data_IF_021063911786
#
_entry.id   IF_021063911786
#
_cell.length_a   1.000
_cell.length_b   1.000
_cell.length_c   1.000
_cell.angle_alpha   90.00
_cell.angle_beta   90.00
_cell.angle_gamma   90.00
#
_symmetry.space_group_name_H-M   'P 1'
#
loop_
_entity.id
_entity.type
_entity.pdbx_description
1 polymer ?
#
# COMPACT_ATOMS: atom_id res chain seq x y z
N UNK A 1 7.22 13.00 9.42
CA UNK A 1 7.11 12.50 8.11
C UNK A 1 7.21 10.89 7.81
N UNK A 2 6.29 9.94 7.19
CA UNK A 2 6.24 8.91 7.26
C UNK A 2 7.19 8.15 6.41
N UNK A 3 7.83 7.45 7.05
CA UNK A 3 9.47 6.32 7.24
C UNK A 3 9.05 5.17 6.79
N UNK A 4 9.69 4.73 5.36
CA UNK A 4 9.39 3.29 5.80
C UNK A 4 10.68 2.77 5.75
N UNK A 5 11.77 2.14 7.17
CA UNK A 5 12.94 1.92 7.28
C UNK A 5 12.74 0.36 7.63
N UNK A 6 13.53 -0.58 6.26
CA UNK A 6 13.87 -1.71 6.61
C UNK A 6 14.53 -2.28 7.79
N UNK A 7 15.34 -1.04 8.54
CA UNK A 7 16.01 -2.34 9.54
C UNK A 7 15.13 -1.93 10.79
N UNK A 8 13.91 -1.55 10.95
CA UNK A 8 13.22 -2.10 12.16
C UNK A 8 12.79 -0.93 13.07
N UNK A 9 13.25 -0.02 13.07
CA UNK A 9 13.23 1.34 14.02
C UNK A 9 12.27 2.34 14.02
N UNK A 10 11.97 2.17 12.65
CA UNK A 10 10.60 3.99 11.95
C UNK A 10 9.86 3.19 11.09
N UNK A 11 9.27 2.25 10.81
CA UNK A 11 8.22 1.35 9.96
C UNK A 11 6.73 2.15 10.59
N UNK A 12 6.40 3.06 9.51
CA UNK A 12 4.73 3.67 9.72
C UNK A 12 4.14 3.14 8.15
N UNK A 13 4.35 3.68 7.09
CA UNK A 13 3.50 2.88 5.79
C UNK A 13 4.17 3.94 4.87
N UNK A 14 3.76 2.97 3.84
CA UNK A 14 4.70 3.50 2.34
C UNK A 14 3.03 3.29 1.41
N UNK A 15 3.19 4.51 0.29
CA UNK A 15 2.37 4.58 -0.88
C UNK A 15 3.37 4.12 -1.88
N UNK A 16 3.03 2.94 -2.85
CA UNK A 16 4.57 3.03 -4.14
C UNK A 16 4.00 2.55 -5.23
N UNK A 17 4.43 2.39 -6.23
CA UNK A 17 4.59 1.47 -7.14
C UNK A 17 5.30 0.03 -7.39
N UNK A 18 4.91 -0.94 -7.34
CA UNK A 18 5.76 -2.12 -7.32
C UNK A 18 6.82 -2.64 -8.37
N UNK A 19 7.11 -3.45 -8.92
CA UNK A 19 7.80 -3.58 -9.93
C UNK A 19 7.06 -4.06 -11.10
N UNK A 20 6.10 -4.21 -11.08
CA UNK A 20 5.23 -4.64 -12.53
C UNK A 20 4.46 -3.10 -12.37
N UNK A 21 4.22 -2.10 -11.61
CA UNK A 21 3.60 -0.68 -11.46
C UNK A 21 2.21 -0.87 -10.53
N UNK A 22 1.89 -1.53 -10.42
CA UNK A 22 0.80 -1.79 -9.09
C UNK A 22 1.13 -0.62 -8.35
N UNK A 23 -0.32 -0.03 -8.21
CA UNK A 23 -0.09 1.09 -7.26
C UNK A 23 -0.46 0.29 -5.48
N UNK A 24 -0.02 -0.01 -4.63
CA UNK A 24 0.30 -0.79 -3.57
C UNK A 24 0.29 0.17 -2.59
N UNK A 25 -0.48 -0.04 -1.18
CA UNK A 25 -0.24 1.00 0.03
C UNK A 25 0.08 -0.20 1.27
N UNK A 26 1.07 -0.04 2.02
CA UNK A 26 1.53 -1.38 3.47
C UNK A 26 1.65 -0.02 4.46
N UNK A 27 1.40 -0.71 5.26
CA UNK A 27 1.54 0.02 6.99
C UNK A 27 2.08 -1.40 7.66
N UNK A 28 2.96 -0.95 8.26
CA UNK A 28 3.45 -1.97 9.31
C UNK A 28 2.69 -2.16 10.37
N UNK A 29 2.37 -3.54 10.84
CA UNK A 29 1.62 -4.05 11.85
C UNK A 29 2.25 -4.59 12.97
N UNK A 30 2.28 -3.83 14.35
CA UNK A 30 3.12 -3.39 15.17
C UNK A 30 2.29 -5.22 16.10
N UNK A 31 1.22 -5.65 15.85
CA UNK A 31 0.74 -7.09 16.65
C UNK A 31 1.81 -7.93 15.97
N UNK A 32 2.31 -8.23 14.67
CA UNK A 32 2.22 -9.24 14.01
C UNK A 32 4.27 -9.25 13.95
N UNK A 33 4.80 -7.89 14.17
CA UNK A 33 6.10 -7.54 13.74
C UNK A 33 6.34 -7.83 11.81
N UNK A 34 5.37 -7.49 11.17
CA UNK A 34 4.69 -7.48 9.90
C UNK A 34 4.33 -6.58 9.32
N UNK A 35 3.95 -6.76 8.10
CA UNK A 35 3.23 -5.85 6.85
C UNK A 35 2.01 -6.03 6.63
N UNK A 36 0.94 -5.22 6.55
CA UNK A 36 -0.50 -5.48 5.83
C UNK A 36 -0.37 -4.60 4.74
N UNK A 37 -0.86 -4.71 3.36
CA UNK A 37 -1.08 -3.96 2.82
C UNK A 37 -1.87 -4.56 1.98
N UNK A 38 -2.61 -3.77 0.51
CA UNK A 38 -3.15 -3.74 -0.22
C UNK A 38 -2.66 -2.84 -1.55
N UNK A 39 -2.33 -3.96 -2.88
CA UNK A 39 -2.95 -3.41 -4.26
C UNK A 39 -3.83 -3.16 -5.15
N UNK A 40 -3.87 -2.86 -6.64
CA UNK A 40 -4.65 -2.79 -7.59
C UNK A 40 -3.53 -3.55 -8.62
N UNK A 41 -4.01 -4.89 -8.73
CA UNK A 41 -3.05 -5.45 -10.07
C UNK A 41 -3.48 -4.92 -11.18
N UNK A 42 -3.97 -3.73 -11.59
CA UNK A 42 -3.68 -3.05 -12.63
C UNK A 42 -2.60 -1.70 -12.63
N UNK A 43 -1.33 -2.60 -13.51
CA UNK A 43 -0.37 -1.30 -13.39
C UNK A 43 -0.97 0.04 -13.83
N UNK A 44 -0.39 1.10 -13.66
CA UNK A 44 -0.37 2.71 -13.54
C UNK A 44 -0.63 2.59 -15.00
N UNK A 45 -0.84 3.34 -15.92
CA UNK A 45 -0.72 3.97 -17.13
C UNK A 45 -0.15 5.17 -16.99
N UNK A 46 1.10 5.53 -17.84
CA UNK A 46 2.02 6.57 -18.32
C UNK A 46 1.21 7.37 -19.12
N UNK A 47 2.29 8.71 -19.02
CA UNK A 47 1.57 9.83 -20.02
C UNK A 47 0.48 10.45 -19.75
N UNK A 48 -0.14 10.21 -18.37
CA UNK A 48 -1.25 11.21 -17.78
C UNK A 48 -1.26 11.20 -16.28
N UNK A 49 -1.65 12.52 -15.60
CA UNK A 49 -1.53 12.30 -14.23
C UNK A 49 -2.75 11.66 -13.72
N UNK A 50 -2.22 10.84 -12.65
CA UNK A 50 -2.98 9.99 -11.72
C UNK A 50 -3.21 10.73 -10.21
N UNK A 51 -4.39 10.57 -9.73
CA UNK A 51 -4.52 10.71 -8.33
C UNK A 51 -5.05 9.49 -7.89
N UNK A 52 -3.45 9.32 -6.78
CA UNK A 52 -3.72 7.93 -6.28
C UNK A 52 -3.64 8.23 -4.64
N UNK A 53 -4.74 7.22 -3.68
CA UNK A 53 -5.09 7.54 -2.47
C UNK A 53 -5.06 6.17 -1.96
N UNK A 54 -4.34 6.01 -0.95
CA UNK A 54 -4.19 4.85 0.52
C UNK A 54 -5.10 5.24 1.42
N UNK A 55 -6.03 4.50 2.03
CA UNK A 55 -6.55 4.95 3.61
C UNK A 55 -6.46 3.46 4.19
N UNK A 56 -6.33 3.92 5.41
CA UNK A 56 -6.29 2.98 6.63
C UNK A 56 -6.94 3.78 7.76
N UNK A 57 -7.78 2.54 8.11
CA UNK A 57 -9.12 3.09 8.79
C UNK A 57 -8.95 3.02 10.17
N UNK A 58 -7.64 2.37 10.93
CA UNK A 58 -6.82 2.07 12.23
C UNK A 58 -7.11 0.55 12.50
N UNK A 59 -7.51 -0.54 11.67
CA UNK A 59 -7.86 -1.70 12.37
C UNK A 59 -6.46 -2.47 12.02
N UNK A 60 -6.25 -3.82 11.90
CA UNK A 60 -5.15 -4.44 11.90
C UNK A 60 -4.95 -5.59 10.81
N UNK A 61 -6.06 -5.73 9.85
CA UNK A 61 -6.17 -6.49 8.70
C UNK A 61 -5.65 -5.75 7.55
N UNK A 62 -5.70 -6.87 6.32
CA UNK A 62 -5.16 -5.79 5.12
C UNK A 62 -6.41 -5.45 4.88
N UNK A 63 -7.98 -5.85 5.08
CA UNK A 63 -9.39 -5.67 4.76
C UNK A 63 -9.50 -4.01 5.34
N UNK A 64 -8.38 -3.41 6.01
CA UNK A 64 -8.88 -2.25 6.63
C UNK A 64 -7.82 -1.32 5.87
N UNK A 65 -7.08 -1.85 5.06
CA UNK A 65 -6.80 -0.49 4.03
C UNK A 65 -7.24 -0.60 2.48
N UNK A 66 -7.35 0.58 1.96
CA UNK A 66 -7.59 0.77 0.35
C UNK A 66 -6.88 1.84 -0.14
N UNK A 67 -7.26 1.17 -1.03
CA UNK A 67 -6.48 1.65 -2.65
C UNK A 67 -7.68 2.25 -3.50
N UNK A 68 -7.14 3.30 -4.33
CA UNK A 68 -8.21 4.51 -4.91
C UNK A 68 -7.32 4.86 -6.04
N UNK A 69 -7.71 4.98 -7.22
CA UNK A 69 -6.87 5.54 -9.01
C UNK A 69 -8.14 6.18 -9.38
N UNK A 70 -7.77 7.44 -9.49
CA UNK A 70 -8.79 8.28 -9.99
C UNK A 70 -10.51 8.68 -9.25
N UNK A 71 -10.45 8.05 -7.75
CA UNK A 71 -11.55 8.25 -7.49
C UNK A 71 -11.80 6.78 -7.17
N UNK A 72 -12.03 6.02 -7.64
CA UNK A 72 -12.35 4.67 -7.63
C UNK A 72 -11.39 3.71 -7.19
N UNK A 73 -12.24 2.77 -6.33
CA UNK A 73 -11.43 1.78 -5.32
C UNK A 73 -10.98 0.78 -6.60
N UNK A 74 -9.82 0.29 -6.27
CA UNK A 74 -9.43 -0.84 -7.25
C UNK A 74 -8.53 -1.66 -6.54
N UNK A 75 -8.51 -1.68 -4.72
CA UNK A 75 -7.42 -2.58 -3.94
C UNK A 75 -8.31 -3.64 -4.24
N UNK A 76 -7.59 -5.05 -5.03
CA UNK A 76 -7.95 -6.13 -5.38
C UNK A 76 -7.33 -7.34 -4.68
N UNK A 77 -6.17 -7.26 -4.71
CA UNK A 77 -5.17 -8.13 -3.87
C UNK A 77 -4.56 -7.50 -2.84
N UNK A 78 -4.29 -8.42 -1.68
CA UNK A 78 -3.04 -8.21 -0.20
C UNK A 78 -1.94 -8.26 -1.10
N UNK A 79 -0.89 -7.36 -0.70
CA UNK A 79 0.28 -7.35 -0.70
C UNK A 79 1.34 -8.13 -0.10
N UNK A 80 1.72 -8.99 -1.33
CA UNK A 80 2.40 -10.51 -0.25
C UNK A 80 4.11 -9.52 -0.08
N UNK A 81 4.35 -9.81 1.19
CA UNK A 81 5.96 -9.40 1.65
C UNK A 81 6.67 -10.14 0.20
N UNK A 82 7.58 -9.30 -0.25
CA UNK A 82 8.34 -9.21 -0.99
C UNK A 82 10.13 -8.99 -0.38
N UNK A 83 10.04 -10.07 0.08
CA UNK A 83 11.35 -10.50 0.89
C UNK A 83 12.47 -10.39 0.12
#
# INVERSE_FOLDING_TARGET
IAVWDVQGTTREFRLYLDANGYPSFDCYDESGDDTIGREDQTAIGTGSWKFVVGVMDGGADAANIKVYVNGLQTDDADTVDDV
#
